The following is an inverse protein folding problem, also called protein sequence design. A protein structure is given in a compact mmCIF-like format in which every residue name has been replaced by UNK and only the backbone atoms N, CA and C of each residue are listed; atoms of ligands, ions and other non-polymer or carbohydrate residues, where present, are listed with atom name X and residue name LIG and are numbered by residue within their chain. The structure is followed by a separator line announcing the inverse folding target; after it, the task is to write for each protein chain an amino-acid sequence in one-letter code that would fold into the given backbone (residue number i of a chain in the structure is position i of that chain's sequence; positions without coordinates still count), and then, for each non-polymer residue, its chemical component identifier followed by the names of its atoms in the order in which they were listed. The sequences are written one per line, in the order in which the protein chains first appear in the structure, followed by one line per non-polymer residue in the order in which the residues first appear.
data_IF_935437853316
#
_entry.id   IF_935437853316
#
_cell.length_a   1.000
_cell.length_b   1.000
_cell.length_c   1.000
_cell.angle_alpha   90.00
_cell.angle_beta   90.00
_cell.angle_gamma   90.00
#
_symmetry.space_group_name_H-M   'P 1'
#
loop_
_entity.id
_entity.type
_entity.pdbx_description
1 polymer ?
#
# COMPACT_ATOMS: atom_id res chain seq x y z
N UNK A 1 -17.07 -0.06 7.06
CA UNK A 1 -16.48 -1.62 7.15
C UNK A 1 -17.77 -2.51 8.53
N UNK A 2 -19.13 -1.60 8.66
CA UNK A 2 -19.78 -2.15 9.44
C UNK A 2 -21.10 -2.87 8.95
N UNK A 3 -20.25 -3.39 8.04
CA UNK A 3 -21.37 -4.37 7.49
C UNK A 3 -21.08 -5.94 8.15
N UNK A 4 -21.52 -6.29 8.79
CA UNK A 4 -21.41 -7.83 9.17
C UNK A 4 -21.07 -8.81 7.80
N UNK A 5 -19.91 -9.59 7.96
CA UNK A 5 -19.77 -10.70 7.35
C UNK A 5 -18.99 -11.93 7.64
N UNK A 6 -19.73 -13.09 7.13
CA UNK A 6 -18.87 -14.24 8.00
C UNK A 6 -17.41 -13.95 7.59
N UNK A 7 -17.21 -14.14 6.50
CA UNK A 7 -15.66 -14.37 5.70
C UNK A 7 -14.49 -13.07 6.61
N UNK A 8 -15.32 -11.88 6.63
CA UNK A 8 -14.68 -10.55 6.84
C UNK A 8 -14.44 -10.26 8.65
N UNK A 9 -13.39 -10.14 9.06
CA UNK A 9 -13.54 -9.79 10.28
C UNK A 9 -12.35 -8.60 10.66
N UNK A 10 -12.86 -7.33 11.80
CA UNK A 10 -12.53 -5.97 11.79
C UNK A 10 -11.34 -6.22 13.13
N UNK A 11 -10.18 -6.02 13.62
CA UNK A 11 -9.51 -6.29 14.27
C UNK A 11 -9.66 -7.56 15.14
N UNK A 12 -9.88 -8.84 14.83
CA UNK A 12 -10.17 -10.15 15.05
C UNK A 12 -9.74 -10.96 14.09
N UNK A 13 -9.52 -12.10 14.66
CA UNK A 13 -9.26 -13.31 13.61
C UNK A 13 -10.32 -13.87 13.09
N UNK A 14 -10.19 -14.17 11.41
CA UNK A 14 -10.86 -14.92 10.44
C UNK A 14 -10.31 -15.13 9.29
N UNK A 15 -11.09 -15.42 8.55
CA UNK A 15 -10.51 -15.95 7.00
C UNK A 15 -9.93 -14.92 6.07
N UNK A 16 -10.54 -13.91 6.08
CA UNK A 16 -10.40 -12.76 5.82
C UNK A 16 -10.71 -11.66 6.68
N UNK A 17 -9.27 -10.63 7.64
CA UNK A 17 -9.61 -9.77 8.53
C UNK A 17 -8.07 -8.54 8.05
N UNK A 18 -8.69 -7.42 8.44
CA UNK A 18 -8.11 -6.52 8.41
C UNK A 18 -7.94 -5.76 10.09
N UNK A 19 -6.87 -5.34 10.36
CA UNK A 19 -6.48 -5.13 11.90
C UNK A 19 -5.81 -4.04 11.56
N UNK A 20 -6.43 -2.57 12.44
CA UNK A 20 -5.61 -1.33 12.56
C UNK A 20 -4.37 -1.26 12.55
N UNK A 21 -4.12 -2.46 13.58
CA UNK A 21 -3.18 -2.32 14.22
C UNK A 21 -1.39 -2.41 12.97
N UNK A 22 -1.93 -2.72 12.14
CA UNK A 22 -0.98 -3.33 11.00
C UNK A 22 -0.47 -1.91 10.52
N UNK A 23 -1.28 -0.75 10.41
CA UNK A 23 -1.23 0.37 9.61
C UNK A 23 -1.12 0.79 10.93
N UNK A 24 -0.24 2.45 10.17
CA UNK A 24 -0.29 3.66 11.25
C UNK A 24 1.14 3.49 12.39
N UNK A 25 0.60 4.10 13.61
CA UNK A 25 1.78 4.02 14.34
C UNK A 25 2.13 2.67 14.96
N UNK A 26 1.15 1.70 14.51
CA UNK A 26 1.35 0.26 15.21
C UNK A 26 0.76 0.12 16.34
N UNK A 27 -0.22 1.24 17.25
CA UNK A 27 0.06 1.07 18.34
C UNK A 27 -1.55 1.11 18.71
N UNK A 28 -2.17 1.59 19.71
CA UNK A 28 -3.68 1.79 20.52
C UNK A 28 -4.87 2.89 19.63
N UNK A 29 -3.66 3.88 18.77
CA UNK A 29 -4.61 4.70 18.75
C UNK A 29 -5.49 4.10 17.36
N UNK A 30 -6.98 4.68 17.02
CA UNK A 30 -7.72 4.20 15.66
C UNK A 30 -7.36 4.46 14.63
N UNK A 31 -7.10 3.85 13.45
CA UNK A 31 -6.77 4.51 12.34
C UNK A 31 -7.08 5.37 11.71
N UNK A 32 -7.97 5.92 12.02
CA UNK A 32 -8.87 7.14 11.19
C UNK A 32 -8.12 8.08 12.26
N UNK A 33 -7.67 8.39 13.36
CA UNK A 33 -7.63 9.06 14.16
C UNK A 33 -5.87 9.50 13.79
N UNK A 34 -5.21 8.72 13.46
CA UNK A 34 -3.80 8.17 13.14
C UNK A 34 -3.44 9.49 11.87
N UNK A 35 -4.96 9.22 11.03
CA UNK A 35 -4.63 9.89 9.36
C UNK A 35 -4.98 11.18 9.53
N UNK A 36 -5.74 11.58 10.78
CA UNK A 36 -6.07 12.73 11.03
C UNK A 36 -5.66 13.72 11.51
N UNK A 37 -3.78 13.25 12.52
CA UNK A 37 -3.00 13.61 13.00
C UNK A 37 -1.75 13.92 12.26
N UNK A 38 -1.38 12.23 11.36
CA UNK A 38 -0.66 12.87 10.18
C UNK A 38 -1.04 13.87 9.44
N UNK A 39 -2.27 13.74 8.53
CA UNK A 39 -2.45 15.04 7.80
C UNK A 39 -2.63 16.02 8.60
N UNK A 40 -2.81 16.86 9.87
CA UNK A 40 -2.57 17.75 10.34
C UNK A 40 -1.47 18.44 10.48
N UNK A 41 -0.30 17.45 11.02
CA UNK A 41 0.55 17.51 10.86
C UNK A 41 1.81 17.84 9.83
N UNK A 42 1.21 17.73 8.38
CA UNK A 42 1.50 18.00 7.18
C UNK A 42 0.54 19.47 6.75
N UNK A 43 -0.47 19.85 7.30
CA UNK A 43 -0.94 21.17 6.67
C UNK A 43 -2.26 20.69 6.00
N UNK A 44 -2.74 19.64 6.26
CA UNK A 44 -3.83 19.24 5.37
C UNK A 44 -5.10 19.44 6.47
N UNK A 45 -6.20 19.68 5.89
CA UNK A 45 -7.26 19.57 6.73
C UNK A 45 -7.96 18.11 7.09
N UNK A 46 -8.96 17.75 7.79
CA UNK A 46 -9.24 16.97 8.21
C UNK A 46 -10.40 16.30 7.42
N UNK A 47 -9.95 14.74 6.69
CA UNK A 47 -11.25 14.70 5.50
C UNK A 47 -12.51 13.98 5.85
N UNK A 48 -13.33 14.57 5.23
CA UNK A 48 -14.65 14.19 5.65
C UNK A 48 -14.67 12.27 5.23
N UNK A 49 -14.26 11.68 3.99
CA UNK A 49 -14.17 10.50 4.17
C UNK A 49 -12.36 10.44 3.80
N UNK A 50 -12.34 8.96 4.33
CA UNK A 50 -10.65 7.67 4.20
C UNK A 50 -10.94 6.72 3.53
N UNK A 51 -10.47 6.17 2.61
CA UNK A 51 -10.47 5.05 2.01
C UNK A 51 -9.38 4.52 2.31
N UNK A 52 -9.15 3.14 2.44
CA UNK A 52 -7.60 2.11 2.80
C UNK A 52 -7.63 1.30 1.57
N UNK A 53 -6.94 1.26 0.87
CA UNK A 53 -6.20 -0.02 -0.08
C UNK A 53 -5.19 -0.29 0.72
N UNK A 54 -5.22 -1.58 0.89
CA UNK A 54 -4.36 -2.77 1.79
C UNK A 54 -4.44 -3.81 1.34
N UNK A 55 -4.04 -5.34 1.58
CA UNK A 55 -4.09 -6.43 1.38
C UNK A 55 -4.64 -6.79 2.82
N UNK A 56 -5.40 -7.02 2.88
CA UNK A 56 -5.87 -7.83 4.30
C UNK A 56 -5.31 -9.47 4.49
N UNK A 57 -5.05 -9.78 6.08
CA UNK A 57 -4.95 -10.97 6.43
C UNK A 57 -5.75 -11.83 5.84
N UNK A 58 -5.12 -13.40 5.84
CA UNK A 58 -5.86 -14.41 5.17
C UNK A 58 -5.57 -15.35 6.16
N UNK A 59 -6.25 -16.08 6.26
CA UNK A 59 -5.94 -17.33 7.82
C UNK A 59 -5.05 -16.44 9.06
N UNK A 60 -5.26 -15.04 8.95
CA UNK A 60 -3.92 -14.36 10.22
C UNK A 60 -3.11 -14.07 9.37
N UNK A 61 -2.32 -14.95 8.64
CA UNK A 61 -0.89 -14.09 7.54
C UNK A 61 -1.93 -12.71 6.48
N UNK A 62 -0.66 -11.94 7.05
CA UNK A 62 -0.99 -10.76 6.23
C UNK A 62 0.39 -10.08 5.78
N UNK A 63 0.98 -9.50 5.05
CA UNK A 63 1.76 -8.72 4.31
C UNK A 63 0.86 -7.75 3.18
N UNK A 64 1.54 -6.06 3.73
CA UNK A 64 0.76 -5.20 2.65
C UNK A 64 2.33 -4.04 2.68
N UNK A 65 2.68 -4.34 1.49
CA UNK A 65 4.25 -3.77 1.36
C UNK A 65 3.92 -2.33 1.24
N UNK A 66 2.68 -1.90 0.77
CA UNK A 66 1.83 -0.85 0.12
C UNK A 66 0.92 -0.62 0.40
N UNK A 67 0.02 0.53 1.30
CA UNK A 67 -1.11 0.86 2.08
C UNK A 67 -1.41 2.17 0.97
N UNK A 68 -2.66 2.02 1.09
CA UNK A 68 -2.53 3.75 0.18
C UNK A 68 -4.24 4.31 1.02
N UNK A 69 -3.62 5.32 1.61
CA UNK A 69 -4.65 6.14 2.42
C UNK A 69 -5.69 6.97 0.83
N UNK A 70 -6.58 7.32 0.45
CA UNK A 70 -7.21 8.20 -0.09
C UNK A 70 -8.29 9.40 0.63
N UNK A 71 -7.63 10.41 0.70
CA UNK A 71 -8.38 11.15 1.60
C UNK A 71 -9.02 12.84 1.07
N UNK A 72 -10.22 12.31 1.37
CA UNK A 72 -11.62 12.89 0.31
C UNK A 72 -12.12 14.13 1.27
N UNK A 73 -12.31 15.47 1.09
CA UNK A 73 -12.86 16.32 1.72
C UNK A 73 -14.11 16.95 0.38
N UNK A 74 -15.29 17.23 1.09
CA UNK A 74 -16.35 17.60 0.02
C UNK A 74 -16.38 16.81 -1.34
N UNK A 75 -16.30 15.90 -1.64
CA UNK A 75 -15.96 14.30 -2.35
C UNK A 75 -14.99 14.68 -3.38
N UNK A 76 -13.88 15.15 -3.27
CA UNK A 76 -12.95 15.93 -3.72
C UNK A 76 -11.84 14.96 -2.95
N UNK A 77 -11.00 13.95 -3.76
CA UNK A 77 -9.43 13.76 -3.05
C UNK A 77 -8.69 15.37 -2.91
N UNK A 78 -8.70 14.89 -1.91
CA UNK A 78 -7.56 15.91 -1.32
C UNK A 78 -6.48 15.70 -1.00
N UNK A 79 -5.97 14.24 -0.60
CA UNK A 79 -4.65 13.75 -0.33
C UNK A 79 -4.27 12.47 0.11
N UNK A 80 -3.17 12.06 -0.22
CA UNK A 80 -3.07 10.84 -0.45
C UNK A 80 -2.25 10.60 0.86
N UNK A 81 -1.95 9.20 1.43
CA UNK A 81 -0.99 8.63 2.34
C UNK A 81 -0.63 7.51 2.31
N UNK A 82 0.68 7.67 1.27
CA UNK A 82 1.19 6.28 1.35
C UNK A 82 1.89 5.41 2.30
N UNK A 83 1.60 4.41 2.96
CA UNK A 83 2.71 3.47 3.54
C UNK A 83 3.21 2.47 3.41
N UNK A 84 4.40 2.30 3.45
CA UNK A 84 5.44 1.50 2.75
C UNK A 84 6.14 0.97 3.52
N UNK A 85 6.22 -0.80 3.50
CA UNK A 85 6.55 -1.54 4.44
C UNK A 85 7.67 -2.60 3.87
N UNK A 86 8.65 -2.65 4.56
CA UNK A 86 9.55 -3.60 3.97
C UNK A 86 9.71 -4.86 4.13
N UNK A 87 10.47 -5.52 3.65
CA UNK A 87 10.14 -7.07 4.87
C UNK A 87 11.01 -7.64 6.34
N UNK A 88 11.82 -6.36 6.50
CA UNK A 88 12.72 -6.17 7.83
C UNK A 88 11.78 -5.32 8.71
N UNK A 89 11.11 -4.85 8.48
CA UNK A 89 9.77 -4.70 9.40
C UNK A 89 9.61 -3.13 9.68
N UNK A 90 10.39 -2.47 9.16
CA UNK A 90 10.16 -1.26 9.09
C UNK A 90 9.20 -0.60 8.22
N UNK A 91 8.60 1.09 8.59
CA UNK A 91 7.39 1.30 7.97
C UNK A 91 7.84 2.56 7.46
N UNK A 92 7.33 3.09 6.78
CA UNK A 92 7.69 4.59 6.28
C UNK A 92 5.85 5.29 5.69
N UNK A 93 6.12 6.68 5.90
CA UNK A 93 4.54 7.10 5.16
C UNK A 93 4.88 8.17 4.28
N UNK A 94 4.68 8.23 3.18
CA UNK A 94 4.52 9.66 2.48
C UNK A 94 3.22 10.52 2.35
N UNK A 95 3.22 11.66 2.81
CA UNK A 95 2.11 12.39 2.80
C UNK A 95 1.85 13.01 1.33
N UNK A 96 0.96 13.13 0.62
CA UNK A 96 1.19 14.05 -1.07
C UNK A 96 -0.21 14.68 -0.79
N UNK A 97 -0.09 15.72 -1.69
CA UNK A 97 -1.02 16.61 -2.51
C UNK A 97 -1.45 16.14 -3.68
N UNK A 98 -2.94 15.80 -3.89
CA UNK A 98 -3.58 14.79 -4.73
C UNK A 98 -4.83 15.80 -5.46
N UNK A 99 -4.31 16.76 -6.31
CA UNK A 99 -5.21 17.18 -7.08
C UNK A 99 -4.59 16.26 -8.24
N UNK A 100 -6.23 16.08 -9.32
CA UNK A 100 -6.14 14.92 -10.24
C UNK A 100 -5.84 15.89 -11.36
N UNK A 101 -5.06 15.82 -12.58
CA UNK A 101 -5.03 15.84 -13.50
C UNK A 101 -5.96 15.45 -14.40
N UNK A 102 -6.54 16.89 -15.38
CA UNK A 102 -7.36 16.57 -16.20
C UNK A 102 -7.52 15.49 -17.14
N UNK A 103 -6.81 14.26 -16.99
CA UNK A 103 -7.34 12.69 -16.98
C UNK A 103 -7.61 11.94 -15.92
N UNK A 104 -7.82 12.68 -14.88
CA UNK A 104 -8.39 11.90 -13.53
C UNK A 104 -7.36 10.97 -12.92
N UNK A 105 -6.50 11.33 -13.10
CA UNK A 105 -4.46 10.82 -12.52
C UNK A 105 -4.14 11.58 -11.68
N UNK A 106 -4.19 11.31 -10.76
CA UNK A 106 -2.87 11.66 -9.59
C UNK A 106 -1.16 11.30 -9.67
N UNK A 107 -0.16 12.77 -10.25
CA UNK A 107 0.98 12.42 -10.17
C UNK A 107 1.70 12.96 -9.24
N UNK A 108 2.68 12.48 -8.56
CA UNK A 108 4.01 12.94 -7.52
C UNK A 108 5.14 12.14 -7.56
N UNK A 109 5.88 13.30 -7.58
CA UNK A 109 6.80 12.68 -6.44
C UNK A 109 7.99 12.23 -5.50
N UNK A 110 8.50 11.19 -4.87
CA UNK A 110 8.75 11.61 -3.26
C UNK A 110 10.17 10.97 -3.63
N UNK A 111 11.02 11.72 -3.04
CA UNK A 111 12.58 11.08 -2.70
C UNK A 111 12.41 9.83 -1.85
N UNK A 112 12.73 8.59 -2.07
CA UNK A 112 12.85 7.20 -1.34
C UNK A 112 13.64 7.51 0.23
N UNK A 113 13.38 7.16 1.18
CA UNK A 113 13.61 8.04 2.54
C UNK A 113 13.62 5.95 3.39
N UNK A 114 13.62 5.34 2.75
CA UNK A 114 13.41 3.87 3.30
C UNK A 114 14.29 3.22 2.32
N UNK A 115 15.25 1.80 3.13
CA UNK A 115 15.51 0.77 2.30
C UNK A 115 14.34 -0.12 2.20
N UNK A 116 14.98 -0.63 0.91
CA UNK A 116 13.58 -1.53 0.91
C UNK A 116 14.09 -3.06 -0.06
N UNK A 117 15.45 -2.80 -0.21
CA UNK A 117 16.05 -4.14 -1.39
C UNK A 117 17.21 -3.47 -0.83
N UNK A 118 18.10 -5.02 -0.83
CA UNK A 118 19.83 -4.83 -0.53
C UNK A 118 20.26 -5.06 -1.97
N UNK A 119 19.33 -4.63 -3.22
CA UNK A 119 20.10 -4.81 -4.73
C UNK A 119 19.27 -3.00 -5.15
N UNK A 120 19.28 -2.50 -4.34
CA UNK A 120 19.08 -0.85 -5.23
C UNK A 120 19.26 -0.27 -3.79
N UNK A 121 19.50 1.19 -4.17
CA UNK A 121 20.23 2.25 -3.34
C UNK A 121 19.33 3.37 -2.77
N UNK A 122 19.91 4.35 -2.27
CA UNK A 122 19.19 5.00 -1.40
C UNK A 122 18.82 6.21 -2.30
N UNK A 123 19.66 6.70 -3.05
CA UNK A 123 19.20 8.28 -4.54
C UNK A 123 18.66 7.61 -5.61
N UNK A 124 17.19 7.24 -4.79
CA UNK A 124 16.07 6.99 -6.02
C UNK A 124 14.91 8.05 -5.66
N UNK A 125 13.70 8.20 -6.56
CA UNK A 125 12.85 8.88 -6.68
C UNK A 125 11.73 8.20 -7.10
N UNK A 126 9.97 7.56 -6.46
CA UNK A 126 9.47 7.26 -6.68
C UNK A 126 8.59 8.25 -7.51
N UNK A 127 8.03 7.72 -8.74
CA UNK A 127 7.00 8.29 -9.50
C UNK A 127 5.86 7.86 -9.44
N UNK A 128 5.18 8.20 -8.61
CA UNK A 128 3.82 7.89 -8.80
C UNK A 128 2.40 8.18 -9.65
N UNK A 129 1.77 7.72 -10.14
CA UNK A 129 0.91 8.06 -11.29
C UNK A 129 -0.29 6.70 -10.86
N UNK A 130 -1.23 7.46 -10.30
CA UNK A 130 -2.39 7.18 -9.21
C UNK A 130 -3.78 7.17 -10.05
N UNK A 131 -4.72 6.25 -10.53
CA UNK A 131 -6.12 6.66 -10.66
C UNK A 131 -7.22 5.91 -9.51
N UNK A 132 -7.50 6.96 -8.30
CA UNK A 132 -8.19 6.92 -7.53
C UNK A 132 -9.12 5.58 -8.02
N UNK A 133 -9.68 5.16 -6.23
CA UNK A 133 -10.61 4.05 -6.73
C UNK A 133 -11.95 4.22 -7.29
N UNK A 134 -12.21 3.81 -8.00
CA UNK A 134 -13.79 4.32 -8.29
C UNK A 134 -14.06 2.68 -9.08
N UNK A 135 -14.84 2.79 -10.21
CA UNK A 135 -15.37 1.39 -10.83
C UNK A 135 -13.74 0.27 -11.02
N UNK A 136 -12.85 1.72 -11.20
CA UNK A 136 -11.30 0.75 -11.56
C UNK A 136 -10.23 1.74 -10.64
N UNK A 137 -9.79 0.75 -10.15
CA UNK A 137 -8.04 1.08 -9.96
C UNK A 137 -6.40 1.19 -10.33
N UNK A 138 -5.83 2.09 -10.37
CA UNK A 138 -4.96 1.91 -10.74
C UNK A 138 -3.67 2.67 -10.15
N UNK A 139 -2.67 1.80 -9.66
CA UNK A 139 -1.31 2.53 -8.66
C UNK A 139 -0.31 1.89 -9.66
N UNK A 140 0.62 3.14 -10.50
CA UNK A 140 1.92 2.66 -10.61
C UNK A 140 3.07 3.90 -10.23
N UNK A 141 4.30 3.04 -9.68
CA UNK A 141 5.32 3.05 -9.09
C UNK A 141 6.72 3.17 -10.01
N UNK A 142 6.72 3.90 -10.73
CA UNK A 142 8.57 3.78 -11.31
C UNK A 142 9.56 4.56 -10.32
N UNK A 143 10.24 3.75 -10.32
CA UNK A 143 11.54 3.84 -9.59
C UNK A 143 12.47 4.52 -10.12
N UNK A 144 13.17 5.44 -10.19
CA UNK A 144 14.16 5.81 -10.84
C UNK A 144 15.51 6.97 -10.30
N UNK A 145 16.65 6.98 -11.05
CA UNK A 145 17.95 7.10 -10.11
C UNK A 145 18.49 8.25 -11.41
N UNK A 146 19.91 8.71 -11.06
CA UNK A 146 20.47 9.48 -12.37
C UNK A 146 20.43 8.27 -13.66
N UNK A 147 20.79 7.74 -13.56
CA UNK A 147 20.61 6.46 -14.97
C UNK A 147 19.45 6.28 -15.88
N UNK A 148 18.23 6.27 -14.93
CA UNK A 148 16.78 6.04 -15.67
C UNK A 148 16.35 5.53 -14.70
N UNK A 149 15.17 4.56 -15.47
CA UNK A 149 14.26 3.61 -14.73
C UNK A 149 14.90 1.93 -13.96
N UNK A 150 14.58 2.32 -12.80
CA UNK A 150 15.08 1.00 -12.22
C UNK A 150 14.02 0.26 -11.79
N UNK A 151 13.02 0.23 -11.42
CA UNK A 151 11.80 -0.64 -11.06
C UNK A 151 10.39 0.08 -11.38
N UNK A 152 9.45 -0.92 -12.11
CA UNK A 152 8.44 -0.63 -12.28
C UNK A 152 7.52 -1.46 -11.27
N UNK A 153 6.61 -0.87 -10.41
CA UNK A 153 5.86 -1.54 -9.75
C UNK A 153 4.08 -1.70 -10.12
N UNK A 154 3.51 -1.77 -10.07
CA UNK A 154 2.03 -1.58 -10.53
C UNK A 154 0.85 -2.44 -9.76
N UNK A 155 0.23 -2.11 -9.30
CA UNK A 155 -1.32 -2.50 -8.88
C UNK A 155 -3.02 -2.08 -9.24
N UNK A 156 -3.49 -2.70 -9.79
CA UNK A 156 -4.75 -3.00 -10.93
C UNK A 156 -5.76 -3.14 -10.04
N UNK A 157 -6.77 -3.06 -9.40
CA UNK A 157 -8.25 -3.56 -9.45
C UNK A 157 -9.32 -2.96 -10.43
N UNK A 158 -10.54 -3.80 -9.56
CA UNK A 158 -12.18 -3.56 -10.61
C UNK A 158 -12.85 -3.37 -9.19
N UNK A 159 -13.73 -2.32 -8.44
CA UNK A 159 -14.86 -2.71 -8.05
C UNK A 159 -15.13 -4.43 -8.08
N UNK A 160 -15.50 -4.84 -6.81
CA UNK A 160 -16.58 -5.42 -6.34
C UNK A 160 -16.98 -5.37 -5.35
N UNK A 161 -18.38 -5.89 -5.15
CA UNK A 161 -19.36 -5.60 -4.29
C UNK A 161 -18.88 -6.52 -2.90
N UNK A 162 -18.46 -5.82 -1.93
CA UNK A 162 -18.69 -5.98 -0.46
C UNK A 162 -19.38 -7.28 -0.17
N UNK A 163 -19.51 -8.86 0.16
CA UNK A 163 -20.33 -9.53 0.64
C UNK A 163 -19.98 -10.86 0.71
N UNK A 164 -19.88 -11.89 1.33
CA UNK A 164 -19.82 -13.25 1.67
C UNK A 164 -19.36 -14.24 0.73
N UNK A 165 -19.73 -13.78 -0.46
CA UNK A 165 -19.92 -14.72 -1.56
C UNK A 165 -18.48 -14.09 -2.70
N UNK A 166 -18.36 -12.89 -2.61
CA UNK A 166 -17.49 -12.27 -3.88
C UNK A 166 -15.73 -12.84 -2.85
N UNK A 167 -16.11 -12.30 -1.43
CA UNK A 167 -15.17 -12.64 -0.24
C UNK A 167 -14.38 -14.08 -0.19
N UNK A 168 -15.55 -15.24 -0.29
CA UNK A 168 -15.55 -16.50 -0.07
C UNK A 168 -14.89 -17.19 -2.01
N UNK A 169 -15.07 -16.48 -2.60
CA UNK A 169 -14.77 -16.35 -4.01
C UNK A 169 -13.19 -16.24 -4.20
N UNK A 170 -12.86 -15.33 -3.83
CA UNK A 170 -11.58 -14.56 -3.65
C UNK A 170 -10.82 -15.46 -2.95
N UNK A 171 -11.34 -15.83 -2.01
CA UNK A 171 -10.41 -16.65 -1.20
C UNK A 171 -9.91 -18.10 -1.53
N UNK A 172 -11.13 -18.98 -1.94
CA UNK A 172 -10.67 -19.89 -2.62
C UNK A 172 -10.08 -19.32 -4.22
N UNK A 173 -10.32 -18.56 -5.38
CA UNK A 173 -9.51 -18.64 -6.16
C UNK A 173 -8.08 -18.23 -6.15
N UNK A 174 -7.87 -17.36 -4.82
CA UNK A 174 -6.47 -16.94 -4.55
C UNK A 174 -5.78 -17.31 -3.46
N UNK A 175 -5.80 -18.60 -2.78
CA UNK A 175 -5.26 -19.30 -1.86
C UNK A 175 -3.79 -19.37 -2.10
N UNK A 176 -3.31 -18.37 -0.79
CA UNK A 176 -1.99 -18.24 -0.34
C UNK A 176 -1.27 -17.74 -1.07
N UNK A 177 -2.17 -16.23 -1.88
CA UNK A 177 -1.47 -15.53 -2.55
C UNK A 177 -0.51 -14.88 -1.85
N UNK A 178 -0.49 -14.40 -0.40
CA UNK A 178 0.47 -14.05 0.21
C UNK A 178 1.97 -15.09 0.37
N UNK A 179 1.67 -16.06 0.11
CA UNK A 179 2.52 -17.10 0.67
C UNK A 179 3.58 -16.76 -0.68
N UNK A 180 2.46 -17.07 -1.89
CA UNK A 180 3.15 -16.94 -2.91
C UNK A 180 3.64 -15.91 -3.55
N UNK A 181 3.56 -14.35 -2.74
CA UNK A 181 4.18 -13.16 -3.11
C UNK A 181 5.62 -13.14 -2.24
N UNK A 182 5.49 -13.97 -1.06
CA UNK A 182 6.41 -13.95 0.34
C UNK A 182 7.86 -14.95 -0.74
N UNK A 183 7.23 -16.23 -1.46
CA UNK A 183 8.42 -17.13 -2.04
C UNK A 183 8.77 -16.52 -2.97
N UNK A 184 8.15 -15.55 -4.34
CA UNK A 184 8.45 -14.64 -5.21
C UNK A 184 9.71 -13.84 -5.12
N UNK A 185 9.50 -13.03 -3.53
CA UNK A 185 10.14 -12.07 -3.54
C UNK A 185 11.71 -12.70 -2.85
N UNK A 186 12.10 -13.66 -2.16
CA UNK A 186 13.31 -14.73 -1.76
C UNK A 186 13.39 -15.08 -3.06
N UNK A 187 13.13 -15.61 -4.30
CA UNK A 187 13.32 -15.90 -5.22
C UNK A 187 13.73 -14.79 -6.35
N UNK A 188 13.14 -13.74 -6.30
CA UNK A 188 13.75 -13.28 -6.48
C UNK A 188 15.18 -12.33 -6.51
N UNK A 189 15.91 -12.44 -5.45
CA UNK A 189 16.56 -11.73 -4.41
C UNK A 189 17.54 -13.28 -4.62
N UNK A 190 17.38 -14.23 -4.55
CA UNK A 190 18.06 -15.37 -5.02
C UNK A 190 18.72 -15.27 -6.34
N UNK A 191 17.78 -15.06 -7.29
CA UNK A 191 17.81 -14.83 -8.84
C UNK A 191 19.15 -13.93 -8.88
N UNK A 192 19.00 -12.43 -8.15
CA UNK A 192 20.01 -11.35 -8.13
C UNK A 192 21.06 -11.64 -7.86
N UNK A 193 21.28 -12.56 -6.50
CA UNK A 193 22.30 -12.85 -5.63
C UNK A 193 22.91 -13.81 -6.96
N UNK A 194 23.00 -14.92 -7.39
CA UNK A 194 23.49 -15.57 -8.42
C UNK A 194 23.88 -14.32 -9.60
N UNK A 195 23.33 -13.74 -9.93
CA UNK A 195 23.74 -12.75 -10.84
C UNK A 195 24.80 -11.68 -10.63
N UNK A 196 25.15 -11.65 -9.31
CA UNK A 196 25.93 -11.36 -8.87
C UNK A 196 26.21 -9.89 -8.69
N UNK A 197 24.73 -9.38 -8.49
CA UNK A 197 24.22 -8.01 -8.68
C UNK A 197 24.61 -7.56 -7.18
N UNK A 198 25.14 -6.17 -7.16
CA UNK A 198 25.84 -5.69 -6.11
C UNK A 198 24.62 -5.47 -5.08
N UNK A 199 25.84 -6.05 -3.65
CA UNK A 199 24.72 -5.90 -3.22
C UNK A 199 24.82 -4.66 -1.91
N UNK A 200 24.12 -3.58 -1.27
CA UNK A 200 24.24 -2.40 -1.06
C UNK A 200 23.58 -2.55 0.34
N UNK A 201 24.87 -2.82 1.69
CA UNK A 201 24.77 -2.73 2.61
C UNK A 201 23.27 -1.74 3.24
N UNK A 202 22.77 -2.32 4.40
CA UNK A 202 22.02 -2.05 5.43
C UNK A 202 22.32 -0.92 5.99
N UNK A 203 22.51 0.18 6.32
CA UNK A 203 23.11 1.04 6.80
C UNK A 203 21.97 2.20 7.65
#
# INVERSE_FOLDING_TARGET
LDKKSWFFRLNRWGMVSLYEKDHGDRNTLRLRDWVNKKLKGAGFTKPDKVYLLSFPRVLGLGFSPLSVFFCYSKNQLNSVIYEVKNTYGEQIEYISDSQPDPDGRVRHSIKKNMYVSPFIDMAQTYHFTILPPDEKLSIKINEKDEDGLLLIASQTGRYQDFNDWTLAKAFFCYPLMLVKVLILIHWNALILYFKRVKIVPYS
#
